data_IF_279143592684
#
_entry.id   IF_279143592684
#
_cell.length_a   1.000
_cell.length_b   1.000
_cell.length_c   1.000
_cell.angle_alpha   90.00
_cell.angle_beta   90.00
_cell.angle_gamma   90.00
#
_symmetry.space_group_name_H-M   'P 1'
#
loop_
_entity.id
_entity.type
_entity.pdbx_description
1 polymer ?
#
# COMPACT_ATOMS: atom_id res chain seq x y z
N UNK A 1 -4.00 15.19 6.57
CA UNK A 1 -4.43 14.09 6.01
C UNK A 1 -4.27 13.85 4.78
N UNK A 2 -3.60 13.18 4.07
CA UNK A 2 -3.43 13.54 2.25
C UNK A 2 -3.98 11.99 1.97
N UNK A 3 -4.64 12.57 0.61
CA UNK A 3 -5.07 11.44 -0.35
C UNK A 3 -3.44 10.86 -0.71
N UNK A 4 -3.53 9.75 -0.61
CA UNK A 4 -2.51 8.64 -1.47
C UNK A 4 -3.06 7.22 -2.16
N UNK A 5 -2.76 7.53 -3.61
CA UNK A 5 -3.78 7.12 -4.38
C UNK A 5 -3.37 5.80 -5.29
N UNK A 6 -3.85 4.40 -5.17
CA UNK A 6 -3.32 3.52 -5.79
C UNK A 6 -3.22 2.74 -6.85
N UNK A 7 -1.92 2.11 -7.62
CA UNK A 7 -2.42 1.46 -9.26
C UNK A 7 -2.39 -0.25 -8.87
N UNK A 8 -2.81 -0.88 -8.62
CA UNK A 8 -3.16 -2.10 -8.22
C UNK A 8 -2.73 -3.02 -9.65
N UNK A 9 -2.24 -4.07 -9.73
CA UNK A 9 -1.47 -4.19 -11.00
C UNK A 9 -2.02 -6.39 -11.17
N UNK A 10 -2.43 -6.55 -11.47
CA UNK A 10 -3.08 -8.42 -11.28
C UNK A 10 -3.08 -8.83 -13.03
N UNK A 11 -2.92 -9.94 -13.36
CA UNK A 11 -2.40 -10.20 -14.55
C UNK A 11 -2.60 -9.74 -15.76
N UNK A 12 -1.41 -8.31 -15.81
CA UNK A 12 -1.01 -7.37 -16.61
C UNK A 12 -1.90 -6.12 -16.76
N UNK A 13 -3.15 -6.15 -15.99
CA UNK A 13 -4.27 -4.86 -15.66
C UNK A 13 -4.34 -4.22 -14.62
N UNK A 14 -4.43 -3.19 -14.58
CA UNK A 14 -4.72 -2.38 -13.41
C UNK A 14 -6.48 -2.72 -13.08
N UNK A 15 -6.53 -3.24 -11.51
CA UNK A 15 -7.35 -3.93 -10.88
C UNK A 15 -7.73 -3.59 -8.91
N UNK A 16 -8.94 -3.73 -8.95
CA UNK A 16 -9.30 -4.10 -7.66
C UNK A 16 -9.93 -4.90 -7.17
N UNK A 17 -9.01 -5.50 -6.24
CA UNK A 17 -9.62 -6.87 -5.92
C UNK A 17 -9.97 -6.93 -3.94
N UNK A 18 -10.58 -7.83 -3.79
CA UNK A 18 -10.86 -7.77 -2.67
C UNK A 18 -9.93 -8.73 -1.80
N UNK A 19 -9.55 -7.93 -0.82
CA UNK A 19 -8.27 -8.32 0.57
C UNK A 19 -8.25 -9.98 0.81
N UNK A 20 -7.17 -10.73 0.75
CA UNK A 20 -7.31 -11.90 1.08
C UNK A 20 -7.88 -12.92 0.10
N UNK A 21 -8.73 -12.39 -0.98
CA UNK A 21 -9.09 -13.82 -1.97
C UNK A 21 -7.83 -13.69 -2.98
N UNK A 22 -6.98 -13.11 -3.29
CA UNK A 22 -5.79 -13.74 -3.72
C UNK A 22 -5.41 -15.05 -3.20
N UNK A 23 -4.77 -16.15 -4.93
CA UNK A 23 -4.58 -17.57 -4.41
C UNK A 23 -3.36 -17.30 -5.63
N UNK A 24 -2.69 -17.96 -5.12
CA UNK A 24 -1.16 -18.20 -6.26
C UNK A 24 -1.63 -19.17 -7.08
N UNK A 25 -2.48 -20.22 -6.64
CA UNK A 25 -2.77 -21.41 -7.54
C UNK A 25 -3.61 -20.66 -8.78
N UNK A 26 -3.24 -20.81 -9.96
CA UNK A 26 -3.74 -19.77 -11.39
C UNK A 26 -3.91 -19.00 -11.14
N UNK A 27 -3.20 -17.48 -10.44
CA UNK A 27 -3.48 -16.45 -10.35
C UNK A 27 -5.28 -15.96 -10.12
N UNK A 28 -5.76 -16.23 -9.46
CA UNK A 28 -6.94 -16.02 -9.01
C UNK A 28 -7.21 -14.93 -8.22
N UNK A 29 -8.16 -13.66 -8.39
CA UNK A 29 -8.44 -12.90 -7.28
C UNK A 29 -9.73 -12.54 -7.26
N UNK A 30 -10.61 -12.37 -6.34
CA UNK A 30 -11.91 -11.78 -6.70
C UNK A 30 -12.16 -10.44 -7.03
N UNK A 31 -12.08 -10.02 -8.30
CA UNK A 31 -12.07 -8.38 -8.86
C UNK A 31 -13.53 -8.02 -8.48
N UNK A 32 -12.91 -6.68 -8.10
CA UNK A 32 -14.31 -5.56 -7.48
C UNK A 32 -14.08 -4.59 -9.31
N UNK A 33 -12.97 -4.24 -10.08
CA UNK A 33 -12.82 -3.58 -11.02
C UNK A 33 -11.51 -4.53 -11.74
N UNK A 34 -11.95 -4.13 -12.98
CA UNK A 34 -11.00 -4.39 -14.04
C UNK A 34 -10.99 -3.47 -15.27
N UNK A 35 -9.78 -2.57 -14.73
CA UNK A 35 -9.70 -0.94 -16.00
C UNK A 35 -9.70 -1.65 -17.38
N UNK A 36 -9.91 -0.72 -18.59
CA UNK A 36 -9.46 -0.71 -19.87
C UNK A 36 -8.26 0.59 -20.16
N UNK A 37 -8.31 0.82 -19.06
CA UNK A 37 -6.97 2.04 -19.00
C UNK A 37 -5.41 1.04 -19.00
N UNK A 38 -4.14 1.57 -19.03
CA UNK A 38 -3.07 1.11 -18.65
C UNK A 38 -2.87 2.22 -17.55
N UNK A 39 -1.82 1.26 -16.85
CA UNK A 39 -1.17 1.79 -15.53
C UNK A 39 -0.42 3.48 -15.44
N UNK A 40 -0.19 3.90 -16.77
CA UNK A 40 0.24 5.22 -16.94
C UNK A 40 -0.57 6.28 -16.95
N UNK A 41 -2.07 5.49 -17.39
CA UNK A 41 -3.36 6.97 -17.54
C UNK A 41 -3.44 7.28 -16.03
N UNK A 42 -3.22 6.21 -15.17
CA UNK A 42 -3.70 6.14 -13.68
C UNK A 42 -2.17 7.14 -13.31
N UNK A 43 -1.17 6.76 -13.84
CA UNK A 43 0.07 7.70 -13.26
C UNK A 43 0.25 9.56 -13.81
N UNK A 44 0.06 9.64 -14.83
CA UNK A 44 -0.85 10.69 -15.19
C UNK A 44 -2.08 11.26 -14.78
N UNK A 45 -3.01 10.63 -14.58
CA UNK A 45 -3.69 11.31 -14.10
C UNK A 45 -3.62 11.83 -12.38
N UNK A 46 -2.64 11.16 -11.79
CA UNK A 46 -2.24 11.36 -10.15
C UNK A 46 -1.50 12.24 -10.47
N UNK A 47 -0.24 12.36 -11.41
CA UNK A 47 0.83 13.41 -11.68
C UNK A 47 0.27 14.74 -12.04
N UNK A 48 -1.06 15.06 -12.51
CA UNK A 48 -1.55 16.04 -13.60
C UNK A 48 -2.28 16.25 -12.49
N UNK A 49 -2.70 15.81 -11.08
CA UNK A 49 -3.96 16.50 -9.87
C UNK A 49 -2.71 16.84 -8.74
N UNK A 50 -1.41 16.32 -8.94
CA UNK A 50 -0.25 16.61 -7.78
C UNK A 50 -0.04 15.66 -6.81
N UNK A 51 -0.32 14.70 -6.86
CA UNK A 51 -0.72 13.27 -6.36
C UNK A 51 0.39 12.94 -6.05
N UNK A 52 1.51 13.21 -4.68
CA UNK A 52 2.56 12.44 -4.56
C UNK A 52 2.27 10.95 -3.41
N UNK A 53 3.34 10.31 -3.56
CA UNK A 53 3.17 9.22 -2.58
C UNK A 53 2.15 8.21 -2.36
N UNK A 54 1.29 8.33 -3.79
CA UNK A 54 0.64 7.20 -3.65
C UNK A 54 1.29 5.49 -4.37
N UNK A 55 0.88 4.63 -4.50
CA UNK A 55 1.47 3.33 -4.64
C UNK A 55 1.00 2.58 -5.88
N UNK A 56 2.04 1.94 -6.43
CA UNK A 56 1.50 0.69 -7.66
C UNK A 56 2.20 -0.43 -6.89
N UNK A 57 1.27 -1.61 -6.55
CA UNK A 57 1.83 -3.11 -6.43
C UNK A 57 1.50 -3.77 -7.34
N UNK A 58 2.35 -4.64 -7.77
CA UNK A 58 2.56 -5.98 -8.28
C UNK A 58 2.06 -7.13 -7.91
N UNK A 59 0.37 -7.80 -8.12
CA UNK A 59 -0.09 -8.56 -6.67
C UNK A 59 -0.07 -9.82 -8.03
N UNK A 60 0.97 -10.23 -9.14
CA UNK A 60 1.48 -11.62 -9.19
C UNK A 60 3.52 -12.06 -8.38
N UNK A 61 2.99 -13.16 -8.27
CA UNK A 61 4.68 -13.89 -8.01
C UNK A 61 5.64 -13.99 -8.89
N UNK A 62 6.67 -13.77 -8.97
CA UNK A 62 7.77 -14.12 -9.80
C UNK A 62 7.90 -15.21 -10.57
N UNK A 63 7.10 -16.54 -10.12
CA UNK A 63 6.57 -17.60 -10.98
C UNK A 63 5.49 -17.66 -11.65
N UNK A 64 4.67 -16.32 -11.35
CA UNK A 64 3.36 -16.57 -12.24
C UNK A 64 3.50 -16.06 -13.89
N UNK A 65 3.38 -16.87 -14.52
CA UNK A 65 2.97 -16.32 -16.20
C UNK A 65 2.85 -15.05 -16.54
N UNK A 66 2.21 -14.47 -15.37
CA UNK A 66 1.74 -12.87 -16.04
C UNK A 66 2.99 -11.82 -15.62
N UNK A 67 3.93 -12.62 -14.39
CA UNK A 67 4.79 -11.12 -14.00
C UNK A 67 5.40 -10.50 -14.90
N UNK A 68 6.04 -10.80 -15.61
CA UNK A 68 6.39 -9.93 -16.76
C UNK A 68 5.37 -8.85 -17.55
N UNK A 69 3.83 -9.05 -18.00
CA UNK A 69 3.13 -8.96 -18.25
C UNK A 69 3.12 -7.28 -16.93
N UNK A 70 2.73 -7.96 -15.95
CA UNK A 70 2.57 -7.14 -14.63
C UNK A 70 3.52 -5.78 -14.29
N UNK A 71 4.67 -6.15 -14.31
CA UNK A 71 5.89 -5.80 -14.01
C UNK A 71 6.09 -4.78 -15.42
N UNK A 72 5.74 -5.02 -16.75
CA UNK A 72 5.77 -4.13 -17.62
C UNK A 72 4.66 -2.67 -17.44
N UNK A 73 3.41 -3.15 -17.03
CA UNK A 73 2.33 -2.27 -16.03
C UNK A 73 3.36 -0.96 -15.24
N UNK A 74 3.78 -1.77 -14.52
CA UNK A 74 4.54 -0.85 -12.85
C UNK A 74 4.87 0.33 -13.68
N UNK A 75 6.35 -0.47 -14.85
CA UNK A 75 7.76 0.56 -15.09
C UNK A 75 6.84 1.47 -15.82
N UNK A 76 5.48 1.19 -16.69
CA UNK A 76 4.90 2.30 -17.81
C UNK A 76 4.52 3.47 -16.52
N UNK A 77 3.78 2.80 -15.66
CA UNK A 77 2.98 4.38 -14.23
C UNK A 77 4.57 5.01 -13.73
N UNK A 78 5.82 4.35 -13.34
CA UNK A 78 6.88 5.25 -13.09
C UNK A 78 7.37 5.84 -13.87
N UNK A 79 7.21 5.46 -15.01
CA UNK A 79 8.16 6.20 -16.31
C UNK A 79 7.35 7.37 -16.43
N UNK A 80 5.56 7.39 -16.36
CA UNK A 80 4.72 8.77 -16.51
C UNK A 80 4.78 9.60 -15.50
N UNK A 81 5.25 9.00 -14.29
CA UNK A 81 5.17 10.20 -13.23
C UNK A 81 6.84 9.74 -12.12
N UNK A 82 7.78 9.63 -12.75
CA UNK A 82 8.61 10.00 -12.28
C UNK A 82 9.05 11.04 -10.91
N UNK A 83 9.54 9.56 -9.59
CA UNK A 83 9.50 10.69 -8.29
C UNK A 83 8.11 10.82 -7.50
N UNK A 84 7.11 10.18 -8.65
CA UNK A 84 5.98 10.60 -7.82
C UNK A 84 4.74 9.23 -6.84
N UNK A 85 5.63 8.32 -7.47
CA UNK A 85 4.95 7.34 -7.39
C UNK A 85 5.68 5.68 -6.25
N UNK A 86 5.55 5.34 -5.17
CA UNK A 86 6.27 4.09 -4.77
C UNK A 86 5.65 2.74 -5.13
N UNK A 87 6.90 1.67 -5.09
CA UNK A 87 6.32 0.43 -5.86
C UNK A 87 6.59 -0.76 -4.96
N UNK A 88 5.59 -1.91 -4.67
CA UNK A 88 5.58 -2.99 -4.13
C UNK A 88 5.19 -4.36 -4.53
N UNK A 89 4.70 -4.93 -4.14
CA UNK A 89 4.37 -6.11 -4.78
C UNK A 89 6.04 -7.25 -5.16
N UNK A 90 6.53 -8.43 -4.45
CA UNK A 90 8.17 -8.84 -4.30
C UNK A 90 8.88 -8.50 -4.54
N UNK A 91 9.10 -6.82 -4.02
CA UNK A 91 10.43 -5.78 -3.62
C UNK A 91 11.67 -6.83 -2.87
N UNK A 92 12.84 -6.46 -3.44
CA UNK A 92 14.14 -7.55 -2.64
C UNK A 92 15.32 -6.92 -3.14
N UNK A 93 16.47 -7.08 -2.40
CA UNK A 93 17.52 -6.46 -3.19
C UNK A 93 17.79 -6.71 -4.50
N UNK A 94 17.37 -7.68 -5.37
CA UNK A 94 18.04 -7.71 -6.39
C UNK A 94 17.12 -7.19 -7.45
N UNK A 95 15.69 -6.29 -7.18
CA UNK A 95 15.48 -5.56 -7.90
C UNK A 95 14.94 -4.04 -7.38
N UNK A 96 15.31 -3.92 -6.36
CA UNK A 96 14.86 -2.43 -5.62
C UNK A 96 15.34 -1.24 -6.30
N UNK A 97 17.00 -1.54 -6.81
CA UNK A 97 17.67 -0.57 -7.54
C UNK A 97 17.03 -0.02 -8.67
N UNK A 98 16.46 -1.20 -9.71
CA UNK A 98 15.94 -0.76 -10.63
C UNK A 98 14.79 -0.11 -11.26
N UNK A 99 14.12 -0.66 -9.73
CA UNK A 99 12.59 0.46 -9.69
C UNK A 99 12.85 1.79 -9.42
N UNK A 100 13.98 2.35 -8.50
CA UNK A 100 14.53 3.26 -8.64
C UNK A 100 14.74 4.50 -9.32
N UNK A 101 15.39 3.07 -10.35
CA UNK A 101 16.31 4.05 -11.66
C UNK A 101 15.39 4.01 -12.52
N UNK A 102 14.07 3.24 -12.56
CA UNK A 102 12.64 3.52 -13.55
C UNK A 102 11.99 4.60 -13.21
N UNK A 103 12.20 5.04 -11.63
CA UNK A 103 11.50 6.32 -11.13
C UNK A 103 10.30 6.57 -9.85
N UNK A 104 10.32 5.18 -9.77
CA UNK A 104 9.88 5.16 -7.80
C UNK A 104 10.30 6.29 -7.11
N UNK A 105 10.00 6.48 -6.25
CA UNK A 105 10.35 7.72 -5.37
C UNK A 105 10.64 6.72 -4.27
N UNK A 106 10.29 5.82 -4.06
CA UNK A 106 10.63 4.37 -3.00
C UNK A 106 9.84 2.97 -2.95
N UNK A 107 10.38 2.08 -2.33
CA UNK A 107 10.31 0.84 -2.49
C UNK A 107 9.35 0.32 -1.67
N UNK A 108 8.43 -0.50 -1.46
CA UNK A 108 7.57 -0.94 -0.68
C UNK A 108 8.23 -2.31 -0.43
N UNK A 109 8.38 -3.10 0.85
CA UNK A 109 8.73 -3.91 1.21
C UNK A 109 7.92 -4.64 1.91
N UNK A 110 7.56 -5.91 2.23
CA UNK A 110 6.99 -6.14 3.41
C UNK A 110 7.57 -7.95 3.66
N UNK A 111 7.49 -9.45 2.94
CA UNK A 111 7.94 -10.36 2.84
C UNK A 111 8.99 -10.83 2.76
N UNK A 112 10.03 -9.73 2.31
CA UNK A 112 11.49 -10.14 2.43
C UNK A 112 12.27 -9.64 3.61
N UNK A 113 11.48 -8.95 4.34
CA UNK A 113 11.80 -8.17 5.33
C UNK A 113 10.71 -9.45 6.99
N UNK A 114 9.98 -9.54 6.48
CA UNK A 114 8.92 -10.70 7.54
C UNK A 114 8.87 -11.86 6.80
N UNK A 115 10.52 -12.70 7.06
CA UNK A 115 10.37 -13.96 6.66
C UNK A 115 10.29 -14.61 7.87
N UNK A 116 9.86 -15.94 7.34
CA UNK A 116 9.24 -17.17 7.76
C UNK A 116 8.91 -16.60 9.55
N UNK A 117 7.68 -15.48 9.51
CA UNK A 117 6.89 -14.84 10.51
C UNK A 117 7.52 -14.33 11.62
N UNK A 118 8.70 -13.71 11.18
CA UNK A 118 9.56 -13.10 12.27
C UNK A 118 10.10 -11.58 11.22
N UNK A 119 10.83 -10.38 12.41
CA UNK A 119 11.55 -9.80 11.68
C UNK A 119 12.60 -9.93 11.17
N UNK A 120 12.96 -9.85 10.00
CA UNK A 120 14.64 -10.64 9.68
C UNK A 120 15.40 -8.88 9.92
N UNK A 121 16.28 -8.80 10.81
CA UNK A 121 17.04 -7.76 11.06
C UNK A 121 18.57 -7.41 10.17
N UNK A 122 18.54 -8.49 9.77
CA UNK A 122 19.59 -8.84 8.41
C UNK A 122 19.27 -8.35 7.22
N UNK A 123 17.79 -8.70 6.82
CA UNK A 123 17.37 -8.52 5.51
C UNK A 123 17.08 -7.04 5.69
N UNK A 124 16.50 -6.18 6.29
CA UNK A 124 15.70 -4.93 6.41
C UNK A 124 17.26 -4.40 6.43
N UNK A 125 18.49 -4.59 6.96
CA UNK A 125 19.82 -3.78 6.78
C UNK A 125 20.33 -4.25 5.26
N UNK A 126 20.23 -4.58 4.75
CA UNK A 126 20.42 -5.41 3.29
C UNK A 126 20.05 -4.73 2.40
N UNK A 127 18.13 -4.57 2.36
CA UNK A 127 17.46 -3.97 1.55
C UNK A 127 17.60 -2.08 1.97
N UNK A 128 17.80 -1.44 2.85
CA UNK A 128 17.94 -0.14 3.36
C UNK A 128 19.24 -0.02 3.18
N UNK A 129 20.22 -0.24 2.35
CA UNK A 129 21.66 -0.39 2.33
C UNK A 129 22.05 -0.22 0.54
N UNK A 130 20.58 -0.72 0.26
CA UNK A 130 20.67 -0.86 -1.67
C UNK A 130 19.67 0.19 -2.05
N UNK A 131 18.13 0.55 -1.07
CA UNK A 131 17.62 1.30 -1.40
C UNK A 131 18.15 3.00 -0.76
N UNK A 132 18.87 2.95 0.58
CA UNK A 132 18.77 3.81 1.30
C UNK A 132 17.17 4.29 1.90
N UNK A 133 17.72 4.52 3.34
CA UNK A 133 16.53 4.92 4.19
C UNK A 133 15.31 5.65 4.01
N UNK A 134 15.54 6.25 2.99
CA UNK A 134 15.16 7.85 2.41
C UNK A 134 14.02 7.06 1.26
N UNK A 135 14.36 6.23 0.46
CA UNK A 135 13.64 5.57 -0.14
C UNK A 135 13.01 4.36 -0.02
N UNK A 136 12.94 3.72 1.37
CA UNK A 136 12.30 2.91 1.78
C UNK A 136 10.90 2.82 2.53
N UNK A 137 9.89 2.13 1.90
CA UNK A 137 8.40 2.13 2.82
C UNK A 137 8.57 0.81 3.99
N UNK A 138 7.90 0.22 4.45
CA UNK A 138 7.59 -0.63 5.46
C UNK A 138 6.30 -0.79 5.39
N UNK A 139 5.83 -1.52 4.39
CA UNK A 139 4.16 -2.58 4.45
C UNK A 139 4.12 -3.53 5.79
N UNK A 140 3.77 -2.84 6.70
CA UNK A 140 2.80 -3.24 8.22
C UNK A 140 1.68 -3.71 8.04
N UNK A 141 1.18 -4.14 6.90
CA UNK A 141 -0.28 -4.95 6.44
C UNK A 141 -0.32 -5.69 7.64
N UNK A 142 -1.72 -6.16 7.97
CA UNK A 142 -1.85 -6.49 9.65
C UNK A 142 -3.29 -7.15 9.53
N UNK A 143 -3.70 -8.28 10.38
CA UNK A 143 -4.67 -8.67 10.60
C UNK A 143 -4.97 -8.69 12.47
N UNK A 144 -6.36 -8.50 13.00
CA UNK A 144 -6.46 -8.62 14.16
C UNK A 144 -6.90 -9.97 14.30
N UNK A 145 -6.05 -10.74 15.33
CA UNK A 145 -5.89 -11.92 16.19
C UNK A 145 -5.59 -11.60 17.72
N UNK A 146 -6.83 -12.50 18.84
CA UNK A 146 -6.30 -12.33 20.05
C UNK A 146 -6.55 -10.94 20.77
N UNK A 147 -7.10 -9.75 20.15
CA UNK A 147 -7.42 -8.39 20.32
C UNK A 147 -6.03 -7.60 20.14
N UNK A 148 -5.38 -8.58 19.57
CA UNK A 148 -3.87 -7.54 18.57
C UNK A 148 -3.81 -7.45 17.24
N UNK A 149 -3.45 -6.53 16.57
CA UNK A 149 -2.85 -6.44 15.14
C UNK A 149 -1.38 -7.34 15.19
N UNK A 150 -1.40 -8.34 13.84
CA UNK A 150 -0.41 -9.01 13.88
C UNK A 150 0.51 -8.26 12.20
N UNK A 151 1.43 -8.23 12.21
CA UNK A 151 2.04 -8.24 10.64
C UNK A 151 1.70 -9.83 9.72
N UNK A 152 0.94 -9.49 8.49
CA UNK A 152 0.45 -10.35 7.74
C UNK A 152 1.96 -10.38 6.13
N UNK A 153 2.04 -11.45 6.21
CA UNK A 153 2.78 -11.50 4.67
C UNK A 153 2.46 -12.56 3.83
N UNK A 154 2.96 -12.55 2.57
CA UNK A 154 2.31 -13.83 1.53
C UNK A 154 0.96 -13.68 1.34
N UNK A 155 0.84 -12.07 0.52
CA UNK A 155 -0.63 -11.42 0.08
C UNK A 155 -1.38 -11.93 0.98
N UNK A 156 -1.13 -11.52 2.27
CA UNK A 156 -2.30 -11.29 3.18
C UNK A 156 -2.52 -12.99 3.87
N UNK A 157 -1.82 -13.53 4.11
CA UNK A 157 -2.10 -15.08 4.20
C UNK A 157 -1.46 -15.82 5.46
N UNK A 158 -0.43 -15.28 5.49
CA UNK A 158 0.41 -16.31 6.77
C UNK A 158 0.51 -14.89 7.96
N UNK A 159 0.04 -15.02 9.15
CA UNK A 159 0.29 -14.10 10.12
C UNK A 159 2.11 -14.33 10.26
N UNK A 160 2.57 -13.23 10.86
CA UNK A 160 3.73 -13.06 11.82
C UNK A 160 3.70 -13.31 12.74
N UNK A 161 4.53 -13.59 13.88
CA UNK A 161 4.98 -13.43 15.28
C UNK A 161 5.20 -11.28 15.97
N UNK A 162 4.95 -11.09 14.69
CA UNK A 162 5.57 -9.40 14.95
C UNK A 162 3.79 -8.81 15.58
N UNK A 163 3.92 -7.91 16.15
CA UNK A 163 2.17 -7.27 16.24
C UNK A 163 2.88 -5.57 16.02
N UNK A 164 1.95 -5.06 15.47
CA UNK A 164 1.51 -3.99 15.12
C UNK A 164 1.79 -2.80 16.56
N UNK A 165 2.73 -2.31 16.93
CA UNK A 165 2.93 -1.68 18.12
C UNK A 165 3.86 -0.74 18.17
N UNK A 166 3.64 0.54 19.13
CA UNK A 166 4.49 1.85 18.77
C UNK A 166 6.15 1.72 19.29
N UNK A 167 6.30 0.60 20.20
CA UNK A 167 7.56 -0.09 19.94
C UNK A 167 8.27 -0.88 19.15
N UNK A 168 7.71 -1.58 18.31
CA UNK A 168 8.15 -1.81 16.62
C UNK A 168 7.94 -0.93 15.92
N UNK A 169 6.98 0.12 15.74
CA UNK A 169 7.06 0.89 14.76
C UNK A 169 8.32 1.83 14.83
N UNK A 170 8.42 2.33 16.54
CA UNK A 170 9.54 3.13 17.05
C UNK A 170 10.66 2.40 15.95
N UNK A 171 10.84 1.09 16.65
CA UNK A 171 12.48 -0.06 16.24
C UNK A 171 12.53 0.44 14.72
N UNK A 172 11.23 -0.24 13.87
CA UNK A 172 11.28 0.24 12.15
C UNK A 172 11.50 1.13 11.50
N UNK A 173 10.70 3.07 12.13
CA UNK A 173 10.93 3.86 11.83
C UNK A 173 12.30 4.65 11.93
N UNK A 174 13.66 4.02 11.91
CA UNK A 174 14.60 3.97 12.54
C UNK A 174 15.20 3.72 11.17
N UNK A 175 14.66 2.65 10.14
CA UNK A 175 15.28 2.51 9.36
C UNK A 175 14.46 2.33 7.95
N UNK A 176 13.36 3.29 7.71
CA UNK A 176 12.58 3.64 6.82
C UNK A 176 12.56 4.99 6.84
N UNK A 177 11.42 5.39 5.79
CA UNK A 177 11.21 6.59 5.35
C UNK A 177 9.39 6.28 5.57
N UNK A 178 8.67 5.92 5.19
CA UNK A 178 7.25 5.57 5.79
C UNK A 178 6.59 4.48 6.09
N UNK A 179 5.59 4.31 6.79
CA UNK A 179 5.02 3.35 6.87
C UNK A 179 3.22 3.08 5.88
N UNK A 180 3.35 1.70 5.22
CA UNK A 180 1.87 1.40 4.75
C UNK A 180 1.11 0.33 5.62
N UNK A 181 0.08 0.74 5.92
CA UNK A 181 -0.55 -0.22 6.57
C UNK A 181 -1.71 -0.47 5.89
N UNK A 182 -1.97 -1.55 5.80
CA UNK A 182 -3.49 -2.21 5.18
C UNK A 182 -4.05 -3.19 6.18
N UNK A 183 -5.10 -2.34 6.28
CA UNK A 183 -6.35 -2.94 7.29
C UNK A 183 -6.95 -4.04 6.74
N UNK A 184 -6.45 -5.83 6.27
CA UNK A 184 -6.33 -6.38 5.79
C UNK A 184 -7.98 -6.92 5.85
N UNK A 185 -8.68 -6.96 6.85
CA UNK A 185 -10.07 -7.69 7.54
C UNK A 185 -11.02 -6.49 6.53
N UNK A 186 -10.71 -5.60 6.35
CA UNK A 186 -11.61 -4.53 5.82
C UNK A 186 -11.62 -4.10 4.65
N UNK A 187 -9.94 -4.66 3.68
CA UNK A 187 -9.41 -4.37 2.86
C UNK A 187 -10.37 -4.84 1.88
N UNK A 188 -10.96 -3.76 0.25
CA UNK A 188 -11.50 -4.25 -0.71
C UNK A 188 -12.92 -4.29 -0.33
N UNK A 189 -13.36 -4.39 0.77
CA UNK A 189 -14.77 -4.34 1.62
C UNK A 189 -15.75 -3.22 1.55
N UNK A 190 -15.29 -1.89 1.42
CA UNK A 190 -15.88 -0.68 2.03
C UNK A 190 -16.62 -0.80 2.85
N UNK A 191 -16.74 -1.37 3.98
CA UNK A 191 -17.59 -1.83 5.32
C UNK A 191 -17.00 -1.02 6.14
N UNK A 192 -16.32 -0.04 6.12
CA UNK A 192 -15.84 0.94 7.66
C UNK A 192 -14.59 0.40 7.68
N UNK A 193 -13.83 1.87 8.58
CA UNK A 193 -12.43 1.17 8.77
C UNK A 193 -12.17 0.56 9.89
N UNK A 194 -11.11 0.30 10.27
CA UNK A 194 -10.67 -0.36 11.68
C UNK A 194 -10.45 1.04 12.58
N UNK A 195 -11.06 1.48 13.27
CA UNK A 195 -10.86 2.69 14.21
C UNK A 195 -9.66 2.51 15.26
N UNK A 196 -9.93 0.96 15.81
CA UNK A 196 -8.90 0.67 16.85
C UNK A 196 -7.41 0.65 16.44
N UNK A 197 -7.45 0.49 15.21
CA UNK A 197 -5.96 0.23 14.20
C UNK A 197 -5.73 1.82 13.88
N UNK A 198 -6.24 2.60 13.64
CA UNK A 198 -6.28 4.08 13.54
C UNK A 198 -5.72 4.69 14.75
N UNK A 199 -6.26 4.52 16.18
CA UNK A 199 -6.39 4.62 17.03
C UNK A 199 -4.26 4.87 17.37
N UNK A 200 -4.09 3.63 17.17
CA UNK A 200 -2.87 2.39 17.33
C UNK A 200 -1.96 3.60 16.71
N UNK A 201 -1.85 3.77 15.04
CA UNK A 201 -1.41 4.09 14.04
C UNK A 201 -1.21 5.82 14.60
N UNK A 202 -2.25 6.27 15.10
CA UNK A 202 -2.31 7.81 15.35
C UNK A 202 -1.18 8.35 16.42
N UNK A 203 -1.05 7.21 17.46
CA UNK A 203 -0.17 7.33 18.06
C UNK A 203 1.41 7.38 18.13
N UNK A 204 1.60 7.02 16.72
CA UNK A 204 2.87 7.47 16.15
C UNK A 204 3.21 8.36 15.50
N UNK A 205 4.21 9.38 15.70
CA UNK A 205 4.45 10.26 14.83
C UNK A 205 5.85 10.63 14.66
N UNK A 206 6.47 9.65 14.57
CA UNK A 206 8.35 9.78 13.74
C UNK A 206 8.02 9.96 12.51
N UNK A 207 7.20 9.18 11.47
CA UNK A 207 7.44 8.71 9.84
C UNK A 207 6.12 8.76 9.83
N UNK A 208 5.64 9.49 8.32
CA UNK A 208 4.45 9.19 8.19
C UNK A 208 3.93 7.55 7.98
N UNK A 209 2.63 7.53 7.87
CA UNK A 209 1.68 6.57 7.97
C UNK A 209 0.77 6.49 7.12
N UNK A 210 0.47 6.18 6.20
CA UNK A 210 -0.32 5.67 5.11
C UNK A 210 -1.34 4.89 5.31
N UNK A 211 -2.30 4.56 6.05
CA UNK A 211 -3.50 3.84 6.13
C UNK A 211 -4.52 3.28 4.98
N UNK A 212 -4.70 2.11 4.88
CA UNK A 212 -5.15 1.24 3.57
C UNK A 212 -6.15 0.40 4.40
N UNK A 213 -7.20 0.32 3.50
CA UNK A 213 -8.46 -0.50 3.94
C UNK A 213 -9.82 0.08 4.33
N UNK A 214 -11.48 -0.32 4.01
CA UNK A 214 -12.03 -0.76 4.41
C UNK A 214 -12.84 1.21 4.11
N UNK A 215 -12.16 1.67 3.68
CA UNK A 215 -13.09 3.54 3.30
C UNK A 215 -13.86 2.85 2.20
N UNK A 216 -15.31 3.17 2.65
CA UNK A 216 -16.29 3.40 1.87
C UNK A 216 -17.13 4.27 1.25
N UNK A 217 -16.92 5.01 2.46
CA UNK A 217 -17.79 6.42 2.41
C UNK A 217 -16.95 7.42 2.84
N UNK A 218 -17.32 8.78 2.47
CA UNK A 218 -16.91 10.32 3.14
C UNK A 218 -17.01 10.47 4.59
N UNK A 219 -18.06 9.52 5.19
CA UNK A 219 -18.25 9.36 6.70
C UNK A 219 -16.56 8.48 6.96
N UNK A 220 -16.63 7.68 6.71
CA UNK A 220 -15.03 6.42 6.73
C UNK A 220 -14.06 7.48 7.01
N UNK A 221 -13.80 8.64 6.05
CA UNK A 221 -12.61 9.65 6.26
C UNK A 221 -12.80 10.42 7.21
N UNK A 222 -14.26 10.76 7.40
CA UNK A 222 -14.38 11.35 8.64
C UNK A 222 -13.66 10.90 10.07
N UNK A 223 -14.56 9.63 10.11
CA UNK A 223 -13.70 8.78 10.95
C UNK A 223 -12.77 8.78 11.43
N UNK A 224 -12.00 8.30 9.80
CA UNK A 224 -10.53 8.11 9.89
C UNK A 224 -9.60 9.13 10.36
N UNK A 225 -10.24 10.01 9.74
CA UNK A 225 -9.42 11.93 10.50
C UNK A 225 -9.14 12.10 11.92
N UNK A 226 -10.61 11.48 12.29
CA UNK A 226 -10.79 11.42 13.75
C UNK A 226 -10.14 10.70 14.74
N UNK A 227 -9.76 9.12 14.32
CA UNK A 227 -9.46 8.51 15.23
C UNK A 227 -7.97 8.48 14.80
N UNK A 228 -7.62 8.68 13.36
CA UNK A 228 -5.88 9.03 13.17
C UNK A 228 -5.59 10.43 13.74
N UNK A 229 -6.20 11.30 14.58
CA UNK A 229 -6.02 12.47 14.61
C UNK A 229 -5.20 13.14 13.58
N UNK A 230 -5.49 13.27 12.64
CA UNK A 230 -5.42 14.09 11.25
C UNK A 230 -3.87 13.63 11.06
N UNK A 231 -3.07 12.41 11.92
CA UNK A 231 -2.08 12.44 11.40
C UNK A 231 -1.16 11.25 10.36
N UNK A 232 -2.77 10.31 9.71
CA UNK A 232 -2.40 9.29 9.06
C UNK A 232 -2.93 10.07 7.55
N UNK A 233 -2.15 9.36 6.81
CA UNK A 233 -2.61 9.88 5.35
C UNK A 233 -3.50 8.30 4.70
N UNK A 234 -3.96 8.69 3.97
CA UNK A 234 -5.22 7.28 3.65
C UNK A 234 -5.17 7.00 1.75
N UNK A 235 -5.08 5.73 1.43
CA UNK A 235 -5.58 5.00 0.45
C UNK A 235 -6.86 4.76 0.22
N UNK A 236 -7.50 5.17 -1.28
CA UNK A 236 -8.84 4.62 -1.15
C UNK A 236 -8.66 3.51 -2.41
N UNK A 237 -9.33 2.59 -2.54
CA UNK A 237 -9.36 1.91 -3.32
C UNK A 237 -10.36 1.78 -4.29
N UNK A 238 -11.16 0.59 -4.48
CA UNK A 238 -12.27 0.19 -4.72
C UNK A 238 -13.82 1.29 -4.37
N UNK A 239 -13.89 2.11 -3.52
CA UNK A 239 -14.77 2.84 -3.12
C UNK A 239 -14.26 4.05 -4.26
N UNK A 240 -13.51 4.51 -5.24
CA UNK A 240 -13.58 5.71 -5.50
C UNK A 240 -13.84 5.48 -7.26
N UNK A 241 -14.16 6.41 -7.66
CA UNK A 241 -15.04 6.82 -9.05
C UNK A 241 -14.33 6.01 -9.89
N UNK A 242 -12.81 6.02 -9.96
CA UNK A 242 -12.53 5.82 -10.97
C UNK A 242 -12.08 4.55 -11.09
N UNK A 243 -12.55 3.69 -9.86
CA UNK A 243 -13.14 2.02 -9.88
C UNK A 243 -13.98 1.66 -9.93
N UNK A 244 -15.09 2.64 -9.99
CA UNK A 244 -16.25 1.98 -10.11
C UNK A 244 -17.42 2.52 -8.75
N UNK A 245 -16.54 2.81 -7.85
CA UNK A 245 -17.35 3.33 -6.61
C UNK A 245 -17.74 4.66 -6.16
N UNK A 246 -18.46 4.90 -5.22
CA UNK A 246 -18.87 6.36 -5.10
C UNK A 246 -18.04 7.32 -4.81
N UNK A 247 -16.99 7.69 -4.19
CA UNK A 247 -16.12 8.54 -3.70
C UNK A 247 -15.69 9.74 -5.01
N UNK A 248 -15.88 10.45 -5.50
CA UNK A 248 -15.48 11.25 -6.51
C UNK A 248 -13.83 11.62 -6.24
N UNK A 249 -13.02 11.08 -7.23
CA UNK A 249 -11.00 11.43 -7.47
C UNK A 249 -11.31 12.83 -7.26
N UNK A 250 -12.15 14.11 -7.76
CA UNK A 250 -12.19 15.05 -7.77
C UNK A 250 -11.83 15.86 -6.25
N UNK A 251 -13.35 14.91 -5.30
CA UNK A 251 -13.26 15.44 -3.60
C UNK A 251 -11.89 14.91 -3.12
N UNK A 252 -11.55 13.94 -3.41
CA UNK A 252 -10.03 13.11 -2.55
C UNK A 252 -8.74 13.57 -2.98
N UNK A 253 -8.60 14.44 -4.44
CA UNK A 253 -7.72 14.89 -4.78
C UNK A 253 -7.45 16.33 -3.95
N UNK A 254 -8.49 16.90 -3.35
CA UNK A 254 -8.32 18.06 -2.62
C UNK A 254 -8.38 17.89 -1.03
N UNK A 255 -8.21 16.58 -0.40
CA UNK A 255 -8.60 15.75 0.48
C UNK A 255 -7.94 16.96 1.60
N UNK A 256 -6.87 17.46 1.23
CA UNK A 256 -5.99 18.25 2.87
C UNK A 256 -6.60 19.40 2.92
N UNK A 257 -7.39 20.19 1.94
CA UNK A 257 -8.09 21.08 2.00
C UNK A 257 -9.91 21.09 2.49
N UNK A 258 -10.44 19.61 2.81
CA UNK A 258 -11.19 19.49 2.93
C UNK A 258 -11.62 19.79 4.49
N UNK A 259 -12.22 20.81 5.17
CA UNK A 259 -12.73 20.58 6.49
C UNK A 259 -13.75 19.25 6.57
N UNK A 260 -13.14 18.43 6.78
CA UNK A 260 -14.17 17.42 6.59
C UNK A 260 -13.98 16.64 8.70
#
# INVERSE_FOLDING_TARGET
>A
MKFRPCIDIHNGKVKQIVGGSLKDAGDQARENFVSGQDAAFYAELYKNAGLKGGHVILLNGKDSEYYEATRNQALKALAAYPGGLQIGGGVCPDNAEDYLKAGASHVIVTSYVFKDGQLSWENLKKIEEIAGKEHLVLDLSCRKKDEQYFIVTDRWQKFTNVPVTLKVMEELGNHCDEFLVHAVDVEGKANGIETELADLLSDYTQRPVTYAGGVGSMEDLKLLKKHGKDCLDVTVGSALDLFGGTIPFETLKNLDDLHI
#
